data_IF_267148886351
#
_entry.id   IF_267148886351
#
_cell.length_a   1.000
_cell.length_b   1.000
_cell.length_c   1.000
_cell.angle_alpha   90.00
_cell.angle_beta   90.00
_cell.angle_gamma   90.00
#
_symmetry.space_group_name_H-M   'P 1'
#
loop_
_entity.id
_entity.type
_entity.pdbx_description
1 polymer ?
#
# COMPACT_ATOMS: atom_id res chain seq x y z
N UNK A 1 7.06 -3.00 2.77
CA UNK A 1 7.83 -4.42 2.75
C UNK A 1 7.16 -5.10 1.76
N UNK A 2 7.84 -6.27 1.41
CA UNK A 2 9.13 -6.59 1.79
C UNK A 2 10.27 -5.40 0.68
N UNK A 3 9.61 -5.01 -0.61
CA UNK A 3 10.44 -4.05 -0.86
C UNK A 3 10.54 -2.82 0.00
N UNK A 4 11.04 -1.59 -0.83
CA UNK A 4 11.52 -0.52 -0.01
C UNK A 4 12.48 -0.49 1.40
N UNK A 5 12.92 -1.69 1.57
CA UNK A 5 13.91 -1.93 2.59
C UNK A 5 15.30 -1.48 2.63
N UNK A 6 15.66 -0.57 1.50
CA UNK A 6 17.09 -0.74 1.98
C UNK A 6 17.53 0.47 2.86
N UNK A 7 16.77 1.47 3.49
CA UNK A 7 17.08 1.83 4.86
C UNK A 7 17.58 0.68 5.85
N UNK A 8 16.70 0.02 6.26
CA UNK A 8 17.05 -1.13 7.59
C UNK A 8 17.84 -1.88 7.10
N UNK A 9 17.90 -2.48 5.76
CA UNK A 9 19.21 -3.13 5.40
C UNK A 9 20.59 -2.61 5.82
N UNK A 10 20.77 -1.17 5.22
CA UNK A 10 22.22 -0.27 5.69
C UNK A 10 22.06 -0.28 7.04
N UNK A 11 21.24 -0.39 7.54
CA UNK A 11 21.25 -0.57 9.31
C UNK A 11 21.27 -2.01 9.84
N UNK A 12 21.04 -3.16 9.05
CA UNK A 12 21.25 -4.69 9.86
C UNK A 12 21.30 -5.25 8.22
N UNK A 13 22.59 -5.76 7.88
CA UNK A 13 23.21 -6.02 6.14
C UNK A 13 22.61 -7.60 6.66
N UNK A 14 22.45 -7.90 8.05
CA UNK A 14 21.84 -9.70 7.54
C UNK A 14 20.60 -9.35 7.02
N UNK A 15 19.54 -8.12 6.73
CA UNK A 15 18.45 -8.62 6.77
C UNK A 15 18.62 -8.77 4.94
N UNK A 16 19.48 -8.63 4.57
CA UNK A 16 19.43 -9.14 2.95
C UNK A 16 20.28 -10.29 2.75
N UNK A 17 19.59 -11.47 1.84
CA UNK A 17 20.20 -13.05 1.86
C UNK A 17 21.90 -13.39 1.28
N UNK A 18 22.30 -11.31 0.66
CA UNK A 18 23.80 -11.21 0.18
C UNK A 18 24.67 -11.30 1.51
N UNK A 19 23.81 -10.46 2.59
CA UNK A 19 24.88 -10.20 4.06
C UNK A 19 25.47 -8.44 3.45
N UNK A 20 25.43 -7.74 2.27
CA UNK A 20 25.98 -6.41 1.58
C UNK A 20 25.86 -5.90 2.48
N UNK A 21 26.51 -4.68 2.90
CA UNK A 21 26.85 -3.71 3.79
C UNK A 21 26.60 -2.64 2.84
N UNK A 22 25.44 -2.11 2.51
CA UNK A 22 24.45 -0.97 2.22
C UNK A 22 24.66 0.42 2.29
N UNK A 23 24.78 1.44 1.99
CA UNK A 23 24.62 2.78 2.39
C UNK A 23 22.93 2.95 1.74
N UNK A 24 22.06 3.97 2.97
CA UNK A 24 20.74 4.40 2.57
C UNK A 24 20.97 5.27 1.34
N UNK A 25 19.64 4.73 0.50
CA UNK A 25 19.19 5.39 -0.80
C UNK A 25 19.64 7.06 -0.72
N UNK A 26 20.06 7.59 -1.50
CA UNK A 26 20.20 9.05 -1.98
C UNK A 26 19.49 9.61 -3.20
N UNK A 27 18.83 8.55 -4.06
CA UNK A 27 18.43 8.59 -5.63
C UNK A 27 16.35 8.26 -5.12
N UNK A 28 15.96 8.79 -6.24
CA UNK A 28 14.54 8.38 -5.85
C UNK A 28 14.52 7.14 -6.86
N UNK A 29 13.60 6.33 -6.91
CA UNK A 29 12.82 5.23 -7.92
C UNK A 29 13.16 3.93 -6.68
N UNK A 30 12.33 3.15 -7.72
CA UNK A 30 12.79 1.14 -7.11
C UNK A 30 14.30 0.78 -6.73
N UNK A 31 14.31 0.57 -5.57
CA UNK A 31 15.47 -0.28 -5.15
C UNK A 31 15.54 -1.71 -5.89
N UNK A 32 16.47 -2.30 -6.28
CA UNK A 32 16.48 -3.70 -6.09
C UNK A 32 16.76 -4.48 -5.08
N UNK A 33 17.63 -4.00 -3.54
CA UNK A 33 17.61 -4.27 -2.78
C UNK A 33 16.16 -4.37 -1.83
N UNK A 34 15.71 -6.12 -1.70
CA UNK A 34 14.55 -5.79 -1.02
C UNK A 34 15.27 -6.74 0.53
N UNK A 35 14.25 -7.02 0.97
CA UNK A 35 13.89 -7.68 2.78
C UNK A 35 14.03 -8.94 2.25
N UNK A 36 14.82 -9.88 3.18
CA UNK A 36 14.92 -11.36 3.12
C UNK A 36 13.38 -11.53 4.02
N UNK A 37 12.59 -12.85 3.80
CA UNK A 37 11.20 -13.52 3.88
C UNK A 37 11.41 -14.52 4.54
N UNK A 38 12.75 -15.11 5.00
CA UNK A 38 12.42 -16.00 5.65
C UNK A 38 12.59 -15.70 7.22
N UNK A 39 12.22 -16.70 8.34
CA UNK A 39 12.43 -16.24 10.10
C UNK A 39 12.76 -14.88 10.30
N UNK A 40 13.89 -14.86 9.98
CA UNK A 40 15.04 -13.40 10.19
C UNK A 40 14.07 -12.23 10.46
N UNK A 41 14.18 -12.20 9.03
CA UNK A 41 12.95 -11.28 8.05
C UNK A 41 11.45 -10.98 8.96
N UNK A 42 11.14 -12.42 9.03
CA UNK A 42 10.14 -12.10 9.30
C UNK A 42 10.00 -11.77 10.90
N UNK A 43 10.28 -12.30 11.79
CA UNK A 43 10.68 -11.96 13.27
C UNK A 43 11.19 -10.38 13.28
N UNK A 44 11.88 -9.87 12.02
CA UNK A 44 12.05 -8.60 12.05
C UNK A 44 11.03 -7.82 12.04
N UNK A 45 10.74 -7.65 11.27
CA UNK A 45 8.90 -7.41 10.65
C UNK A 45 8.33 -7.22 11.99
N UNK A 46 8.26 -8.42 12.95
CA UNK A 46 6.80 -8.70 13.83
C UNK A 46 7.45 -7.77 15.14
N UNK A 47 9.04 -7.96 15.24
CA UNK A 47 9.02 -7.02 16.56
C UNK A 47 8.81 -5.47 16.23
N UNK A 48 9.17 -4.98 15.22
CA UNK A 48 8.74 -3.82 14.53
C UNK A 48 7.23 -3.07 14.58
N UNK A 49 6.34 -4.42 13.92
CA UNK A 49 4.95 -4.28 14.04
C UNK A 49 4.82 -4.27 15.85
N UNK A 50 5.16 -4.88 16.35
CA UNK A 50 4.58 -4.87 17.88
C UNK A 50 4.74 -3.39 18.83
N UNK A 51 5.84 -2.76 18.85
CA UNK A 51 6.24 -1.40 18.94
C UNK A 51 5.49 -0.45 18.10
N UNK A 52 4.75 -0.52 16.72
CA UNK A 52 3.91 0.52 16.51
C UNK A 52 2.53 0.19 16.75
N UNK A 53 2.24 -1.23 17.11
CA UNK A 53 0.94 -1.94 17.78
C UNK A 53 0.71 -1.11 19.12
N UNK A 54 2.03 -0.79 20.15
CA UNK A 54 2.09 -0.21 20.97
C UNK A 54 1.54 1.24 21.86
N UNK A 55 2.60 1.96 19.86
CA UNK A 55 2.53 3.45 20.42
C UNK A 55 1.32 4.28 19.29
N UNK A 56 0.74 2.93 18.20
CA UNK A 56 -1.05 3.38 17.26
C UNK A 56 -1.75 3.15 17.95
N UNK A 57 -3.07 3.74 18.42
CA UNK A 57 -4.19 3.13 18.78
C UNK A 57 -5.19 3.12 17.26
N UNK A 58 -4.64 3.52 16.24
CA UNK A 58 -5.19 3.06 14.81
C UNK A 58 -5.50 1.44 14.70
N UNK A 59 -6.52 1.22 14.45
CA UNK A 59 -6.78 -0.23 13.94
C UNK A 59 -6.00 -1.09 12.65
N UNK A 60 -5.60 0.14 12.08
CA UNK A 60 -4.91 -0.32 10.78
C UNK A 60 -3.53 -0.32 11.14
N UNK A 61 -2.85 -0.94 10.44
CA UNK A 61 -1.64 -0.85 10.31
C UNK A 61 -1.02 -1.29 8.38
N UNK A 62 -0.20 0.32 8.00
CA UNK A 62 -0.26 -0.16 6.34
C UNK A 62 1.32 -0.61 6.50
N UNK A 63 1.10 -1.71 5.22
CA UNK A 63 2.81 -2.48 5.20
C UNK A 63 3.34 -2.17 4.42
N UNK A 64 2.96 -1.36 3.19
CA UNK A 64 3.26 -1.12 1.98
C UNK A 64 2.97 -2.55 0.96
N UNK A 65 4.13 -2.89 0.29
CA UNK A 65 3.88 -4.71 -0.93
C UNK A 65 4.60 -4.20 -2.13
N UNK A 66 4.34 -2.68 -2.45
CA UNK A 66 4.46 -2.52 -3.71
C UNK A 66 5.97 -2.37 -4.17
N UNK A 67 6.48 -2.21 -5.08
CA UNK A 67 7.58 -2.52 -5.91
C UNK A 67 8.79 -3.13 -5.06
N UNK A 68 8.32 -4.48 -4.81
CA UNK A 68 9.42 -5.60 -4.72
C UNK A 68 9.68 -6.19 -5.75
N UNK A 69 11.12 -6.01 -6.44
CA UNK A 69 11.53 -7.13 -7.39
C UNK A 69 12.60 -8.23 -7.22
N UNK A 70 12.04 -9.63 -7.82
CA UNK A 70 12.45 -10.58 -7.34
C UNK A 70 13.25 -11.09 -7.49
N UNK A 71 14.90 -10.16 -8.44
CA UNK A 71 15.56 -10.32 -8.37
C UNK A 71 16.45 -10.88 -7.62
N UNK A 72 16.74 -10.16 -6.27
CA UNK A 72 17.78 -10.69 -5.37
C UNK A 72 17.65 -12.10 -4.87
N UNK A 73 16.17 -12.47 -4.59
CA UNK A 73 15.57 -13.82 -4.63
C UNK A 73 16.03 -14.58 -5.33
N UNK A 74 15.88 -14.47 -6.48
CA UNK A 74 15.80 -15.45 -7.71
C UNK A 74 17.47 -15.75 -7.21
N UNK A 75 18.62 -15.24 -7.38
CA UNK A 75 20.16 -15.28 -6.91
C UNK A 75 20.48 -15.64 -5.93
N UNK A 76 19.61 -15.73 -4.56
CA UNK A 76 19.86 -16.53 -3.91
C UNK A 76 18.97 -18.00 -3.29
N UNK A 77 20.33 -18.84 -3.30
CA UNK A 77 19.82 -20.23 -2.91
C UNK A 77 18.93 -20.24 -1.44
N UNK A 78 18.76 -19.72 -0.22
CA UNK A 78 18.21 -19.57 0.83
C UNK A 78 16.92 -19.22 -0.08
N UNK A 79 16.67 -18.67 -0.42
CA UNK A 79 15.25 -17.86 -0.75
C UNK A 79 14.45 -19.38 -2.42
N UNK A 80 15.38 -19.73 -3.14
CA UNK A 80 14.78 -20.75 -3.53
C UNK A 80 14.61 -21.57 -2.90
N UNK A 81 15.41 -22.62 -1.57
CA UNK A 81 14.65 -23.35 -0.66
C UNK A 81 13.16 -23.14 -0.28
N UNK A 82 13.39 -21.40 0.58
CA UNK A 82 12.22 -21.53 0.77
C UNK A 82 10.85 -21.39 -0.13
N UNK A 83 11.08 -21.09 -1.11
CA UNK A 83 10.13 -21.00 -2.07
C UNK A 83 9.59 -22.38 -2.43
N UNK A 84 10.87 -23.67 -2.38
CA UNK A 84 10.51 -24.89 -2.57
C UNK A 84 9.95 -25.44 -1.58
N UNK A 85 9.79 -24.93 0.01
CA UNK A 85 9.27 -25.31 1.34
C UNK A 85 7.93 -24.87 0.98
N UNK A 86 7.46 -24.16 0.46
CA UNK A 86 5.93 -23.63 0.19
C UNK A 86 5.38 -23.97 -0.79
N UNK A 87 6.07 -25.27 -1.53
CA UNK A 87 5.52 -25.86 -2.62
C UNK A 87 5.25 -25.17 -4.10
N UNK A 88 5.77 -23.77 -4.11
CA UNK A 88 5.84 -22.75 -4.91
C UNK A 88 6.46 -23.13 -6.14
N UNK A 89 6.64 -22.03 -7.31
CA UNK A 89 6.92 -22.45 -8.38
C UNK A 89 7.85 -20.66 -8.81
N UNK A 90 6.82 -19.83 -8.36
CA UNK A 90 7.27 -18.35 -9.23
C UNK A 90 7.77 -17.93 -7.66
N UNK A 91 8.72 -16.55 -8.30
CA UNK A 91 9.28 -16.08 -6.88
C UNK A 91 8.62 -14.89 -6.12
N UNK A 92 7.90 -14.75 -6.91
CA UNK A 92 6.45 -13.67 -6.46
C UNK A 92 5.40 -14.53 -5.19
N UNK A 93 5.44 -15.94 -5.21
CA UNK A 93 4.39 -16.53 -4.26
C UNK A 93 5.20 -16.62 -2.76
N UNK A 94 6.87 -16.15 -3.00
CA UNK A 94 7.42 -15.89 -1.53
C UNK A 94 6.90 -14.58 -1.26
N UNK A 95 6.44 -13.23 -1.91
CA UNK A 95 6.15 -12.03 -1.32
C UNK A 95 4.75 -12.21 -0.63
N UNK A 96 3.88 -13.03 -1.46
CA UNK A 96 2.32 -13.44 -1.10
C UNK A 96 2.77 -14.42 0.17
N UNK A 97 3.02 -15.16 0.21
CA UNK A 97 3.67 -16.21 1.48
C UNK A 97 4.12 -14.77 2.88
N UNK A 98 5.05 -14.54 2.68
CA UNK A 98 5.37 -13.33 3.84
C UNK A 98 4.36 -12.21 4.00
N UNK A 99 3.71 -11.74 3.24
CA UNK A 99 2.04 -10.88 3.34
C UNK A 99 1.29 -11.69 4.15
N UNK A 100 0.71 -13.04 4.11
CA UNK A 100 -0.05 -13.60 4.50
C UNK A 100 -0.09 -14.13 5.78
N UNK A 101 1.57 -14.10 6.22
CA UNK A 101 2.38 -14.39 7.84
C UNK A 101 2.50 -12.94 8.44
N UNK A 102 2.05 -11.54 7.96
CA UNK A 102 2.12 -10.61 8.12
C UNK A 102 0.85 -10.39 8.40
N UNK A 103 0.09 -10.39 7.51
CA UNK A 103 -1.03 -10.22 7.88
C UNK A 103 -2.45 -10.99 9.18
N UNK A 104 -1.75 -12.62 9.32
CA UNK A 104 -2.09 -13.31 10.05
C UNK A 104 -1.81 -12.82 11.46
N UNK A 105 -0.32 -11.74 11.93
CA UNK A 105 -0.01 -11.32 12.65
C UNK A 105 -0.72 -10.09 13.47
N UNK A 106 -0.71 -9.45 12.23
CA UNK A 106 -1.80 -8.08 12.67
C UNK A 106 -2.81 -8.21 12.88
N UNK A 107 -3.64 -9.12 12.25
CA UNK A 107 -5.31 -9.91 12.80
C UNK A 107 -5.07 -10.40 14.61
N UNK A 108 -3.26 -11.10 14.65
CA UNK A 108 -3.57 -12.13 15.92
C UNK A 108 -3.34 -10.47 17.38
N UNK A 109 -3.09 -9.38 16.66
CA UNK A 109 -2.57 -8.15 17.28
C UNK A 109 -4.09 -7.68 17.68
N UNK A 110 -5.35 -8.01 17.12
CA UNK A 110 -6.52 -7.16 16.68
C UNK A 110 -6.24 -5.99 16.14
N UNK A 111 -5.15 -5.61 14.99
CA UNK A 111 -5.08 -4.50 14.04
C UNK A 111 -5.47 -5.44 12.95
N UNK A 112 -6.00 -4.55 11.86
CA UNK A 112 -6.38 -4.30 10.33
C UNK A 112 -5.02 -4.28 9.63
N UNK A 113 -4.78 -5.08 8.53
CA UNK A 113 -3.59 -4.74 7.30
C UNK A 113 -4.00 -3.63 6.30
N UNK A 114 -3.49 -3.30 5.56
CA UNK A 114 -3.18 -2.09 4.79
C UNK A 114 -2.33 -2.55 4.41
N UNK A 115 -2.79 -2.11 2.49
CA UNK A 115 -1.14 -2.41 1.86
C UNK A 115 -1.80 -1.94 0.21
N UNK A 116 -0.55 -2.28 -0.68
CA UNK A 116 -1.02 -1.17 -2.13
C UNK A 116 -1.50 -2.70 -2.71
N UNK A 117 -1.98 -2.34 -4.25
CA UNK A 117 -2.39 -3.44 -4.59
C UNK A 117 -1.75 -4.61 -5.29
N UNK A 118 -0.71 -4.71 -5.12
CA UNK A 118 0.39 -5.79 -5.11
C UNK A 118 0.35 -6.98 -4.12
N UNK A 119 -0.28 -6.31 -3.21
CA UNK A 119 -0.68 -7.44 -1.76
C UNK A 119 -1.86 -8.33 -2.51
N UNK A 120 -2.38 -8.38 -3.44
CA UNK A 120 -3.25 -9.21 -3.54
C UNK A 120 -3.35 -9.51 -5.57
N UNK A 121 -2.06 -9.28 -5.86
CA UNK A 121 -2.07 -9.85 -7.35
C UNK A 121 -2.42 -11.26 -7.80
N UNK A 122 -1.76 -12.05 -6.85
CA UNK A 122 -1.92 -13.71 -6.76
C UNK A 122 -2.75 -14.44 -5.66
N UNK A 123 -3.87 -13.12 -5.35
CA UNK A 123 -4.59 -13.62 -4.49
C UNK A 123 -5.03 -12.96 -3.05
N UNK A 124 -6.21 -13.02 -2.43
CA UNK A 124 -6.20 -12.27 -1.43
C UNK A 124 -5.29 -12.92 -0.09
N UNK A 125 -4.36 -11.93 0.78
CA UNK A 125 -3.95 -12.86 1.97
C UNK A 125 -4.87 -12.95 3.16
N UNK A 126 -4.89 -13.82 3.53
CA UNK A 126 -5.65 -14.26 4.68
C UNK A 126 -5.05 -13.01 5.77
N UNK A 127 -6.32 -12.61 6.88
CA UNK A 127 -6.42 -12.20 7.58
C UNK A 127 -6.93 -10.84 7.85
N UNK A 128 -8.13 -10.87 6.28
CA UNK A 128 -9.16 -9.43 5.87
C UNK A 128 -8.21 -8.10 6.01
N UNK A 129 -7.26 -8.37 4.99
CA UNK A 129 -6.57 -6.66 4.55
C UNK A 129 -7.30 -5.81 3.98
N UNK A 130 -7.49 -4.48 3.68
CA UNK A 130 -7.62 -3.96 2.99
C UNK A 130 -6.60 -3.25 2.14
N UNK A 131 -7.33 -2.77 0.94
CA UNK A 131 -6.34 -2.16 -0.43
C UNK A 131 -6.38 -0.97 -0.87
N UNK A 132 -4.81 -0.30 -1.11
CA UNK A 132 -4.66 0.68 -2.02
C UNK A 132 -4.75 0.97 -3.08
N UNK A 133 -5.28 1.08 -4.28
CA UNK A 133 -6.00 0.88 -5.65
C UNK A 133 -5.13 2.09 -6.29
N UNK A 134 -3.69 2.07 -6.51
CA UNK A 134 -2.63 2.78 -7.19
C UNK A 134 -2.40 2.74 -8.49
N UNK A 135 -1.65 1.92 -9.00
CA UNK A 135 -1.41 1.79 -10.32
C UNK A 135 -2.37 1.98 -11.47
N UNK A 136 -2.79 0.55 -11.58
CA UNK A 136 -4.24 0.50 -12.82
C UNK A 136 -5.52 0.44 -11.92
N UNK A 137 -6.02 2.21 -10.89
CA UNK A 137 -6.38 1.92 -10.03
C UNK A 137 -8.00 1.31 -10.38
N UNK A 138 -8.70 1.50 -11.67
CA UNK A 138 -9.89 1.28 -11.37
C UNK A 138 -9.95 -0.63 -11.66
N UNK A 139 -8.76 -1.16 -12.67
CA UNK A 139 -8.72 -2.53 -12.28
C UNK A 139 -8.25 -3.33 -10.67
N UNK A 140 -7.23 -2.89 -10.04
CA UNK A 140 -7.47 -3.00 -9.12
C UNK A 140 -8.43 -3.00 -8.40
N UNK A 141 -9.10 -1.78 -8.15
CA UNK A 141 -10.70 -1.15 -7.26
C UNK A 141 -11.08 -2.87 -7.47
N UNK A 142 -11.68 -2.85 -9.44
CA UNK A 142 -12.70 -3.80 -9.50
C UNK A 142 -11.82 -5.06 -9.04
N UNK A 143 -10.68 -5.86 -9.13
CA UNK A 143 -9.92 -7.08 -8.71
C UNK A 143 -10.41 -7.29 -6.89
N UNK A 144 -10.17 -6.31 -6.46
CA UNK A 144 -10.01 -6.10 -4.70
C UNK A 144 -11.76 -6.31 -4.44
N UNK A 145 -12.44 -5.09 -4.87
CA UNK A 145 -13.79 -5.37 -4.15
C UNK A 145 -14.63 -6.61 -4.84
N UNK A 146 -14.34 -7.82 -6.14
CA UNK A 146 -15.15 -8.67 -6.62
C UNK A 146 -14.23 -9.64 -6.24
N UNK A 147 -12.97 -9.78 -4.99
CA UNK A 147 -12.88 -10.65 -4.30
C UNK A 147 -13.22 -10.09 -2.34
N UNK A 148 -13.95 -9.41 -2.41
CA UNK A 148 -14.85 -8.77 -0.97
C UNK A 148 -14.24 -8.21 -0.01
N UNK A 149 -12.80 -7.71 -0.31
CA UNK A 149 -11.87 -7.13 -0.09
C UNK A 149 -12.47 -5.25 0.33
N UNK A 150 -11.79 -5.02 1.19
CA UNK A 150 -12.01 -3.52 1.10
C UNK A 150 -11.19 -2.65 0.54
N UNK A 151 -11.83 -1.63 -0.29
CA UNK A 151 -10.33 -0.83 -1.57
C UNK A 151 -10.92 0.20 -0.90
N UNK A 152 -9.42 1.16 -0.90
CA UNK A 152 -9.09 2.46 -0.81
C UNK A 152 -8.96 3.17 -2.27
N UNK A 153 -9.17 3.77 -3.27
CA UNK A 153 -8.60 4.10 -4.56
C UNK A 153 -7.43 5.34 -4.38
N UNK A 154 -6.16 4.70 -4.74
CA UNK A 154 -5.25 6.13 -4.32
C UNK A 154 -4.91 6.21 -5.80
N UNK A 155 -5.35 6.47 -6.74
CA UNK A 155 -4.64 6.47 -8.45
C UNK A 155 -3.73 7.61 -8.21
N UNK A 156 -2.81 7.43 -8.96
CA UNK A 156 -1.79 8.08 -9.99
C UNK A 156 -1.74 9.48 -10.10
N UNK A 157 -3.38 10.03 -10.91
CA UNK A 157 -3.89 10.73 -10.72
C UNK A 157 -4.25 11.82 -9.54
N UNK A 158 -4.19 11.38 -8.44
CA UNK A 158 -4.11 11.83 -6.71
C UNK A 158 -3.14 12.20 -6.12
N UNK A 159 -1.66 11.93 -6.95
CA UNK A 159 -0.07 12.09 -6.14
C UNK A 159 -0.24 13.28 -6.48
N UNK A 160 0.15 14.17 -5.55
CA UNK A 160 0.33 15.25 -5.54
C UNK A 160 1.57 16.19 -5.07
N UNK A 161 2.19 15.19 -5.14
CA UNK A 161 4.13 14.88 -6.08
C UNK A 161 4.57 15.24 -7.31
N UNK A 162 2.80 15.05 -8.34
CA UNK A 162 2.99 15.29 -9.75
C UNK A 162 2.94 16.57 -9.96
N UNK A 163 3.42 17.24 -11.36
CA UNK A 163 2.93 18.65 -12.15
C UNK A 163 1.61 18.47 -12.06
N UNK A 164 1.30 19.94 -11.98
CA UNK A 164 -0.59 20.03 -11.86
C UNK A 164 -0.96 20.92 -13.05
N UNK A 165 0.38 21.02 -13.77
CA UNK A 165 0.19 22.05 -15.38
C UNK A 165 1.48 21.34 -16.36
N UNK A 166 1.34 22.35 -17.33
CA UNK A 166 2.60 21.70 -18.08
C UNK A 166 3.97 21.23 -16.87
N UNK A 167 4.53 20.32 -17.35
CA UNK A 167 5.33 19.69 -16.71
C UNK A 167 6.92 20.67 -16.84
N UNK A 168 6.66 20.97 -18.01
CA UNK A 168 8.32 22.17 -18.21
C UNK A 168 8.30 23.27 -17.27
N UNK A 169 6.92 23.97 -16.86
CA UNK A 169 6.70 24.96 -16.33
C UNK A 169 6.32 24.98 -14.69
N UNK A 170 6.09 24.12 -14.05
CA UNK A 170 5.99 23.41 -12.81
C UNK A 170 7.30 23.27 -11.89
N UNK A 171 7.11 23.48 -10.63
CA UNK A 171 8.55 23.14 -9.93
C UNK A 171 8.64 21.54 -10.33
N UNK A 172 9.72 21.16 -9.56
CA UNK A 172 10.44 19.77 -9.45
C UNK A 172 9.12 18.72 -9.33
N UNK A 173 8.72 17.98 -10.18
CA UNK A 173 7.67 16.80 -9.97
C UNK A 173 8.22 15.77 -10.41
N UNK A 174 7.92 14.73 -9.89
CA UNK A 174 7.72 13.15 -10.09
C UNK A 174 7.57 13.18 -11.27
N UNK A 175 6.66 13.59 -12.18
CA UNK A 175 6.19 13.54 -13.63
C UNK A 175 4.78 14.25 -13.82
N UNK A 176 4.29 14.11 -15.20
CA UNK A 176 2.84 14.98 -15.72
C UNK A 176 1.86 14.29 -14.36
N UNK A 177 1.21 15.19 -13.99
CA UNK A 177 -0.08 14.66 -13.03
C UNK A 177 -1.15 15.42 -13.64
N UNK A 178 -2.42 15.19 -12.35
CA UNK A 178 -3.73 15.80 -13.03
C UNK A 178 -3.70 17.34 -12.34
N UNK A 179 -4.39 17.77 -13.00
CA UNK A 179 -5.57 18.98 -12.54
C UNK A 179 -5.76 19.74 -12.01
N UNK A 180 -6.35 20.64 -11.10
CA UNK A 180 -7.46 21.11 -10.66
C UNK A 180 -9.15 20.00 -10.96
N UNK A 181 -8.94 20.05 -12.27
CA UNK A 181 -10.39 19.95 -12.66
C UNK A 181 -10.54 18.46 -12.65
N UNK A 182 -9.32 17.92 -13.19
CA UNK A 182 -9.60 16.70 -12.77
C UNK A 182 -9.70 16.15 -11.61
N UNK A 183 -8.73 16.68 -10.73
CA UNK A 183 -8.99 16.06 -9.20
C UNK A 183 -10.07 15.78 -9.03
N UNK A 184 -10.83 17.33 -9.22
CA UNK A 184 -12.13 17.81 -8.99
C UNK A 184 -13.30 16.83 -9.40
N UNK A 185 -13.00 16.46 -10.79
CA UNK A 185 -14.15 15.29 -11.33
C UNK A 185 -13.77 13.50 -11.10
N UNK A 186 -12.58 13.77 -10.47
CA UNK A 186 -12.56 12.37 -9.67
C UNK A 186 -13.77 11.59 -9.14
N UNK A 187 -14.52 10.77 -9.61
CA UNK A 187 -15.75 9.65 -9.14
C UNK A 187 -14.92 8.63 -8.63
N UNK A 188 -14.73 8.10 -7.45
CA UNK A 188 -14.07 6.71 -6.75
C UNK A 188 -14.93 6.09 -6.99
N UNK A 189 -15.98 5.64 -7.81
CA UNK A 189 -17.21 4.43 -7.66
C UNK A 189 -17.66 4.41 -9.39
N UNK A 190 -16.81 5.21 -10.17
CA UNK A 190 -16.80 4.95 -11.77
C UNK A 190 -16.01 4.00 -12.02
N UNK A 191 -16.85 2.80 -13.08
CA UNK A 191 -16.63 1.60 -13.54
C UNK A 191 -16.74 0.71 -12.58
N UNK A 192 -16.83 0.59 -10.94
CA UNK A 192 -16.89 -0.02 -9.60
C UNK A 192 -18.11 -0.67 -9.65
N UNK A 193 -18.19 -2.08 -9.82
CA UNK A 193 -19.74 -2.24 -9.47
C UNK A 193 -19.48 -2.70 -7.81
N UNK A 194 -20.73 -2.09 -7.28
CA UNK A 194 -20.76 -1.92 -5.86
C UNK A 194 -21.50 -3.45 -5.74
N UNK A 195 -21.05 -4.22 -4.74
CA UNK A 195 -21.67 -5.24 -4.01
C UNK A 195 -21.60 -4.88 -2.66
N UNK A 196 -23.26 -5.31 -2.47
CA UNK A 196 -24.13 -4.18 -1.60
C UNK A 196 -23.34 -4.76 -0.02
N UNK A 197 -23.12 -3.72 0.47
CA UNK A 197 -22.52 -4.11 2.22
C UNK A 197 -21.53 -3.30 2.48
N UNK A 198 -20.37 -2.27 1.73
CA UNK A 198 -19.30 -1.65 1.76
C UNK A 198 -19.79 -0.09 2.56
N UNK A 199 -19.38 0.79 3.68
CA UNK A 199 -19.31 1.60 4.02
C UNK A 199 -18.58 2.85 3.08
N UNK A 200 -18.94 3.72 3.01
CA UNK A 200 -18.38 5.41 2.85
C UNK A 200 -17.95 6.09 3.57
N UNK A 201 -16.05 6.50 3.08
CA UNK A 201 -15.51 7.14 3.71
C UNK A 201 -15.89 8.65 2.86
N UNK A 202 -16.55 9.34 2.91
CA UNK A 202 -17.16 10.50 2.34
C UNK A 202 -15.91 11.89 2.51
N UNK A 203 -14.99 12.14 1.70
CA UNK A 203 -14.01 13.12 2.05
C UNK A 203 -14.70 14.78 1.68
N UNK A 204 -15.50 14.70 2.34
CA UNK A 204 -16.02 16.05 1.96
C UNK A 204 -15.00 17.25 2.17
N UNK A 205 -14.46 17.93 1.44
CA UNK A 205 -13.50 19.38 1.19
C UNK A 205 -14.43 20.23 1.88
N UNK A 206 -14.04 20.68 2.82
CA UNK A 206 -14.50 21.75 3.62
C UNK A 206 -13.81 23.11 3.54
N UNK A 207 -14.76 24.05 2.00
CA UNK A 207 -13.79 25.56 1.89
C UNK A 207 -14.49 26.27 3.13
N UNK A 208 -13.67 26.80 3.43
CA UNK A 208 -13.96 27.77 4.47
C UNK A 208 -14.73 29.42 4.30
N UNK A 209 -15.18 30.32 4.93
CA UNK A 209 -16.52 31.12 5.00
C UNK A 209 -16.05 32.43 3.70
N UNK A 210 -15.18 31.92 2.89
CA UNK A 210 -14.02 32.92 1.60
C UNK A 210 -14.38 32.43 0.36
N UNK A 211 -15.47 30.90 0.16
CA UNK A 211 -15.63 30.64 -1.11
C UNK A 211 -16.69 31.06 -1.64
N UNK A 212 -17.03 31.37 -3.08
CA UNK A 212 -18.37 31.07 -3.55
C UNK A 212 -19.45 30.59 -3.66
N UNK A 213 -20.49 31.27 -3.69
CA UNK A 213 -21.73 30.33 -3.40
C UNK A 213 -22.25 29.19 -4.63
N UNK A 214 -22.07 28.47 -4.36
CA UNK A 214 -22.59 27.36 -5.35
C UNK A 214 -24.20 27.14 -5.01
N UNK A 215 -25.04 27.44 -6.13
CA UNK A 215 -27.09 27.09 -5.23
C UNK A 215 -27.54 25.89 -4.88
N UNK A 216 -27.88 25.87 -4.18
CA UNK A 216 -29.17 24.73 -3.62
C UNK A 216 -28.72 23.57 -4.49
N UNK A 217 -28.29 22.84 -3.43
CA UNK A 217 -28.40 21.53 -2.88
C UNK A 217 -28.92 21.29 -1.04
N UNK A 218 -29.95 21.06 -0.40
CA UNK A 218 -30.23 21.07 0.81
C UNK A 218 -29.87 19.78 1.38
N UNK A 219 -28.84 19.33 2.72
CA UNK A 219 -28.27 18.33 2.78
C UNK A 219 -27.51 18.62 4.16
N UNK A 220 -27.99 18.25 5.37
CA UNK A 220 -27.65 18.55 6.41
C UNK A 220 -26.30 18.12 6.71
N UNK A 221 -25.53 19.04 7.86
CA UNK A 221 -24.53 18.35 8.67
C UNK A 221 -24.47 16.63 9.21
N UNK A 222 -23.33 16.66 8.45
CA UNK A 222 -22.88 15.04 9.21
C UNK A 222 -20.78 15.10 9.78
N UNK A 223 -21.56 15.18 11.32
CA UNK A 223 -19.86 15.05 12.00
C UNK A 223 -19.07 13.98 11.92
N UNK A 224 -17.93 13.46 11.61
CA UNK A 224 -17.32 12.73 11.90
C UNK A 224 -17.56 11.84 13.39
N UNK A 225 -18.82 11.02 13.99
CA UNK A 225 -19.29 9.93 14.94
C UNK A 225 -18.40 8.79 14.86
N UNK A 226 -17.43 8.60 14.94
CA UNK A 226 -16.97 7.11 15.14
C UNK A 226 -17.39 6.92 16.62
N UNK A 227 -18.59 6.09 16.78
CA UNK A 227 -19.23 5.10 17.56
C UNK A 227 -19.54 4.10 17.33
N UNK A 228 -18.93 2.59 17.62
CA UNK A 228 -18.71 1.37 17.63
C UNK A 228 -19.64 0.62 16.84
#
# INVERSE_FOLDING_TARGET
>A
MPGHMRAARAAYPELGYDGKVLKVGRAWGMYPEVLRVDDLGLKFCKDILDELCEVFDSDYIHIGGDECPEAEWSESPTAREQLKAISGTHMDELQRHFTAQIAEYLRSKGKKMIGWDEIIDGGVPGGDPTVLAWRDWTKAAQRSTAAGVRTIQAPTMLYFGSAQGPFDKEPLAQGPGADLETVYAFDPYKDIEEKTGTWSLECRLRFGPNTFPLSNTSGTWCSLDLSL
#
